data_IF_799401647610
#
_entry.id   IF_799401647610
#
_cell.length_a   1.000
_cell.length_b   1.000
_cell.length_c   1.000
_cell.angle_alpha   90.00
_cell.angle_beta   90.00
_cell.angle_gamma   90.00
#
_symmetry.space_group_name_H-M   'P 1'
#
loop_
_entity.id
_entity.type
_entity.pdbx_description
1 polymer ?
#
# COMPACT_ATOMS: atom_id res chain seq x y z
N UNK A 1 23.39 -1.47 -7.15
CA UNK A 1 23.26 -0.13 -6.25
C UNK A 1 23.22 -0.71 -4.40
N UNK A 2 23.74 0.17 -3.97
CA UNK A 2 23.62 -0.03 -2.17
C UNK A 2 22.87 0.80 -1.82
N UNK A 3 21.95 0.63 -0.66
CA UNK A 3 20.73 1.21 0.01
C UNK A 3 20.99 2.62 -0.60
N UNK A 4 21.52 3.07 0.05
CA UNK A 4 21.54 4.66 0.04
C UNK A 4 21.24 5.13 -1.58
N UNK A 5 22.41 4.63 -2.48
CA UNK A 5 21.76 5.22 -3.76
C UNK A 5 20.38 4.88 -4.59
N UNK A 6 19.83 3.42 -4.07
CA UNK A 6 18.10 3.08 -4.32
C UNK A 6 17.32 4.50 -3.52
N UNK A 7 17.25 4.44 -2.42
CA UNK A 7 16.59 5.24 -1.84
C UNK A 7 16.70 6.56 -2.25
N UNK A 8 18.06 7.10 -3.27
CA UNK A 8 18.26 8.50 -3.61
C UNK A 8 17.53 8.42 -4.92
N UNK A 9 17.78 7.65 -5.70
CA UNK A 9 17.59 7.88 -7.27
C UNK A 9 16.43 7.35 -7.24
N UNK A 10 15.44 6.62 -6.56
CA UNK A 10 14.19 5.82 -6.70
C UNK A 10 13.15 6.50 -5.87
N UNK A 11 13.49 7.59 -5.30
CA UNK A 11 12.61 8.04 -3.53
C UNK A 11 12.24 7.45 -3.16
N UNK A 12 12.94 6.35 -2.21
CA UNK A 12 12.30 5.00 -1.73
C UNK A 12 12.97 5.15 0.00
N UNK A 13 11.78 5.22 0.30
CA UNK A 13 11.71 6.06 2.03
C UNK A 13 13.31 4.54 2.81
N UNK A 14 13.99 4.58 3.04
CA UNK A 14 14.81 3.82 3.68
C UNK A 14 14.26 2.91 4.95
N UNK A 15 13.14 3.18 5.37
CA UNK A 15 12.18 2.19 6.49
C UNK A 15 11.61 1.04 5.44
N UNK A 16 11.75 1.05 4.05
CA UNK A 16 10.57 0.61 2.96
C UNK A 16 11.91 -0.51 2.61
N UNK A 17 13.50 -0.46 2.52
CA UNK A 17 14.47 -0.79 2.27
C UNK A 17 14.38 -1.81 3.02
N UNK A 18 14.77 -1.02 4.36
CA UNK A 18 14.92 -2.22 5.65
C UNK A 18 13.63 -3.02 5.86
N UNK A 19 12.51 -2.86 5.47
CA UNK A 19 11.04 -3.88 5.83
C UNK A 19 11.74 -5.08 4.35
N UNK A 20 12.18 -4.29 3.21
CA UNK A 20 12.04 -5.27 1.99
C UNK A 20 13.36 -6.69 2.37
N UNK A 21 14.44 -6.03 2.56
CA UNK A 21 15.99 -6.87 3.16
C UNK A 21 15.56 -7.94 4.70
N UNK A 22 14.09 -7.51 5.48
CA UNK A 22 14.18 -8.30 6.37
C UNK A 22 13.07 -9.00 6.04
N UNK A 23 12.61 -9.44 4.67
CA UNK A 23 11.36 -10.19 4.45
C UNK A 23 11.95 -11.56 4.52
N UNK A 24 13.69 -11.28 3.67
CA UNK A 24 14.55 -12.73 3.27
C UNK A 24 13.91 -13.37 2.08
N UNK A 25 13.34 -12.48 1.02
CA UNK A 25 12.80 -12.89 -0.16
C UNK A 25 13.91 -13.14 -0.87
N UNK A 26 15.04 -12.72 -0.81
CA UNK A 26 16.11 -13.17 -1.75
C UNK A 26 16.85 -14.26 -1.60
N UNK A 27 16.92 -15.31 -2.19
CA UNK A 27 17.63 -16.48 -2.34
C UNK A 27 18.95 -16.17 -2.54
N UNK A 28 19.71 -15.35 -3.12
CA UNK A 28 21.00 -15.12 -3.28
C UNK A 28 21.35 -14.44 -2.07
N UNK A 29 22.92 -14.49 -1.69
CA UNK A 29 23.41 -13.57 -1.20
C UNK A 29 23.72 -12.37 -2.03
N UNK A 30 23.23 -11.09 -1.25
CA UNK A 30 23.49 -9.64 -1.97
C UNK A 30 24.20 -9.04 -1.15
N UNK A 31 25.05 -9.08 0.26
CA UNK A 31 25.78 -8.34 0.79
C UNK A 31 27.19 -8.57 0.20
N UNK A 32 27.56 -7.35 -0.45
CA UNK A 32 29.21 -7.20 -0.74
C UNK A 32 29.89 -6.37 0.33
N UNK A 33 30.79 -6.52 0.76
CA UNK A 33 32.26 -5.50 1.64
C UNK A 33 30.78 -4.66 2.79
N UNK A 34 29.91 -6.13 2.97
CA UNK A 34 28.88 -4.85 4.42
C UNK A 34 27.99 -4.63 4.11
N UNK A 35 27.70 -4.30 2.76
CA UNK A 35 26.09 -3.44 2.61
C UNK A 35 25.48 -4.44 1.16
N UNK A 36 23.91 -4.27 1.13
CA UNK A 36 23.05 -4.92 0.70
C UNK A 36 23.28 -4.27 -0.83
N UNK A 37 23.62 -5.43 -1.86
CA UNK A 37 23.62 -4.80 -3.14
C UNK A 37 21.89 -5.20 -3.87
N UNK A 38 21.26 -3.90 -5.10
CA UNK A 38 20.17 -4.10 -5.33
C UNK A 38 20.91 -4.25 -7.03
N UNK A 39 19.55 -4.51 -7.51
CA UNK A 39 19.97 -5.27 -8.69
C UNK A 39 18.42 -4.85 -9.52
N UNK A 40 18.32 -5.11 -11.07
CA UNK A 40 17.32 -4.49 -11.72
C UNK A 40 15.80 -5.39 -11.08
N UNK A 41 16.13 -6.63 -10.48
CA UNK A 41 14.66 -7.64 -9.94
C UNK A 41 14.34 -7.09 -8.70
N UNK A 42 15.22 -6.63 -7.74
CA UNK A 42 14.85 -5.92 -6.46
C UNK A 42 14.46 -4.35 -6.93
N UNK A 43 14.54 -3.55 -7.84
CA UNK A 43 13.89 -2.49 -7.91
C UNK A 43 12.74 -2.57 -8.88
N UNK A 44 12.09 -3.91 -9.99
CA UNK A 44 10.61 -4.14 -9.78
C UNK A 44 9.83 -4.78 -8.87
N UNK A 45 10.73 -5.23 -7.73
CA UNK A 45 9.47 -5.76 -6.80
C UNK A 45 9.29 -4.55 -5.54
N UNK A 46 10.58 -3.51 -5.56
CA UNK A 46 10.49 -2.60 -4.79
C UNK A 46 8.94 -1.63 -5.37
N UNK A 47 9.05 -1.22 -6.70
CA UNK A 47 8.01 -1.19 -7.38
C UNK A 47 6.59 -1.65 -7.12
N UNK A 48 6.67 -2.46 -7.09
CA UNK A 48 5.48 -3.23 -6.56
C UNK A 48 4.77 -2.53 -5.28
N UNK A 49 5.90 -2.87 -4.40
CA UNK A 49 5.97 -2.67 -2.86
C UNK A 49 5.46 -1.37 -2.67
N UNK A 50 6.13 -0.35 -3.37
CA UNK A 50 5.64 1.16 -3.28
C UNK A 50 3.97 1.09 -3.64
N UNK A 51 3.75 0.05 -4.75
CA UNK A 51 2.51 0.54 -4.80
C UNK A 51 1.47 0.15 -4.27
N UNK A 52 2.12 -0.58 -3.85
CA UNK A 52 0.83 -1.35 -2.30
C UNK A 52 0.64 -0.50 -1.25
N UNK A 53 1.90 -0.10 -0.85
CA UNK A 53 2.41 1.21 0.16
C UNK A 53 0.87 2.30 -0.27
N UNK A 54 1.50 2.45 -1.52
CA UNK A 54 0.55 3.53 -2.04
C UNK A 54 -1.31 3.83 -1.98
N UNK A 55 -1.73 2.14 -2.22
CA UNK A 55 -2.86 1.94 -2.21
C UNK A 55 -3.56 2.12 -0.84
N UNK A 56 -2.64 1.61 0.34
CA UNK A 56 -3.14 1.68 1.83
C UNK A 56 -2.82 0.80 2.56
N UNK A 57 -2.02 -0.81 1.96
CA UNK A 57 -1.52 -1.76 2.65
C UNK A 57 -0.53 -1.69 3.80
N UNK A 58 -0.80 -2.47 4.43
CA UNK A 58 0.30 -2.69 6.08
C UNK A 58 1.57 -3.43 5.42
N UNK A 59 2.62 -2.82 6.37
CA UNK A 59 3.57 -3.98 5.77
C UNK A 59 3.52 -5.26 5.97
N UNK A 60 2.67 -5.71 6.66
CA UNK A 60 2.36 -7.24 7.08
C UNK A 60 1.45 -7.62 6.22
N UNK A 61 0.87 -6.75 5.39
CA UNK A 61 -0.14 -7.26 4.03
C UNK A 61 0.74 -7.25 2.63
N UNK A 62 2.05 -6.31 2.69
CA UNK A 62 2.45 -5.98 1.57
C UNK A 62 3.61 -7.73 1.63
N UNK A 63 4.59 -8.12 2.99
CA UNK A 63 4.57 -9.13 2.62
C UNK A 63 4.26 -9.97 2.44
N UNK A 64 2.79 -10.49 2.45
CA UNK A 64 2.02 -11.56 2.22
C UNK A 64 2.13 -11.31 0.76
N UNK A 65 1.51 -10.37 0.48
CA UNK A 65 1.43 -10.16 -1.54
C UNK A 65 2.60 -10.53 -1.80
N UNK A 66 3.86 -10.15 -1.08
CA UNK A 66 5.11 -10.51 -1.90
C UNK A 66 5.80 -12.08 -2.24
N UNK A 67 5.24 -12.41 -0.95
CA UNK A 67 5.60 -13.98 -0.28
C UNK A 67 4.77 -14.93 -1.48
N UNK A 68 3.48 -14.50 -1.74
CA UNK A 68 2.23 -15.21 -2.52
C UNK A 68 3.04 -14.81 -3.87
N UNK A 69 3.80 -13.56 -4.19
CA UNK A 69 4.05 -13.48 -6.01
C UNK A 69 5.46 -14.39 -6.15
N UNK A 70 6.62 -14.40 -5.05
CA UNK A 70 7.69 -15.11 -5.30
C UNK A 70 8.35 -16.46 -4.83
N UNK A 71 7.49 -16.47 -3.89
CA UNK A 71 7.24 -18.03 -3.27
C UNK A 71 6.08 -19.47 -4.19
N UNK A 72 4.83 -18.77 -4.35
CA UNK A 72 4.33 -19.70 -4.14
C UNK A 72 3.87 -19.59 -5.71
N UNK A 73 3.74 -20.51 -6.63
CA UNK A 73 3.68 -21.09 -7.93
C UNK A 73 2.28 -20.49 -8.49
N UNK A 74 2.32 -19.71 -9.13
CA UNK A 74 0.42 -19.57 -10.23
C UNK A 74 -0.18 -18.88 -8.79
N UNK A 75 0.34 -18.36 -8.30
CA UNK A 75 -0.82 -17.16 -7.13
C UNK A 75 -1.34 -16.44 -7.42
N UNK A 76 -1.40 -16.24 -9.22
CA UNK A 76 -1.90 -14.83 -9.34
C UNK A 76 -3.82 -14.63 -8.93
N UNK A 77 -4.45 -15.86 -9.17
CA UNK A 77 -5.78 -15.85 -8.80
C UNK A 77 -6.11 -15.26 -7.11
N UNK A 78 -5.08 -15.69 -6.34
CA UNK A 78 -4.97 -15.55 -5.10
C UNK A 78 -4.56 -13.99 -4.32
N UNK A 79 -3.69 -13.94 -5.43
CA UNK A 79 -3.26 -11.73 -5.66
C UNK A 79 -4.41 -11.14 -6.01
N UNK A 80 -4.84 -11.60 -7.43
CA UNK A 80 -6.16 -11.11 -7.71
C UNK A 80 -7.62 -10.82 -6.61
N UNK A 81 -7.50 -11.84 -5.68
CA UNK A 81 -8.14 -11.80 -4.74
C UNK A 81 -7.80 -10.83 -3.54
N UNK A 82 -7.28 -11.07 -3.06
CA UNK A 82 -6.32 -10.14 -2.24
C UNK A 82 -6.58 -8.85 -2.61
N UNK A 83 -6.28 -8.15 -3.72
CA UNK A 83 -6.34 -7.57 -4.24
C UNK A 83 -8.59 -6.73 -4.49
N UNK A 84 -9.02 -7.35 -4.69
CA UNK A 84 -10.29 -7.37 -4.85
C UNK A 84 -10.66 -7.00 -3.40
N UNK A 85 -10.11 -8.01 -2.30
CA UNK A 85 -10.84 -7.60 -0.94
C UNK A 85 -10.43 -6.60 -0.35
N UNK A 86 -9.41 -5.81 -0.43
CA UNK A 86 -9.00 -4.08 -0.28
C UNK A 86 -9.73 -2.94 -1.24
N UNK A 87 -10.06 -3.81 -2.50
CA UNK A 87 -11.41 -3.12 -3.52
C UNK A 87 -12.54 -2.53 -2.82
N UNK A 88 -13.26 -3.58 -2.46
CA UNK A 88 -13.99 -3.45 -1.23
C UNK A 88 -14.00 -3.28 -0.05
N UNK A 89 -12.84 -2.83 0.36
CA UNK A 89 -13.08 -2.03 1.81
C UNK A 89 -12.69 -1.05 1.39
N UNK A 90 -12.40 -0.50 0.52
CA UNK A 90 -12.25 0.93 0.13
C UNK A 90 -13.55 1.58 -0.61
N UNK A 91 -14.14 0.94 -1.04
CA UNK A 91 -15.77 1.10 -1.57
C UNK A 91 -16.80 1.12 -0.72
N UNK A 92 -16.42 0.25 0.55
CA UNK A 92 -17.27 0.28 1.85
C UNK A 92 -17.22 2.25 2.98
N UNK A 93 -15.79 2.18 2.72
CA UNK A 93 -15.07 3.17 3.33
C UNK A 93 -15.74 5.03 2.54
N UNK A 94 -15.74 4.92 1.19
CA UNK A 94 -16.34 5.91 0.10
C UNK A 94 -17.76 5.90 0.78
N UNK A 95 -18.56 4.90 0.68
CA UNK A 95 -20.64 4.52 0.65
C UNK A 95 -20.17 5.46 2.05
N UNK A 96 -19.80 4.84 3.23
CA UNK A 96 -19.62 5.51 4.66
C UNK A 96 -19.55 7.27 4.66
N UNK A 97 -18.50 7.02 3.65
CA UNK A 97 -18.01 8.81 3.85
C UNK A 97 -19.27 9.54 3.01
N UNK A 98 -19.66 9.11 2.00
CA UNK A 98 -21.03 9.84 1.17
C UNK A 98 -22.60 10.07 2.16
N UNK A 99 -22.32 9.04 3.25
CA UNK A 99 -23.58 8.81 4.01
C UNK A 99 -23.21 10.08 5.02
N UNK A 100 -22.26 10.29 5.37
CA UNK A 100 -21.78 11.07 6.17
C UNK A 100 -21.71 12.66 5.69
N UNK A 101 -21.42 12.47 4.10
CA UNK A 101 -21.75 13.69 3.69
C UNK A 101 -23.43 14.24 3.26
N UNK A 102 -24.04 13.10 3.49
CA UNK A 102 -25.23 13.43 3.21
C UNK A 102 -26.25 14.24 4.21
N UNK A 103 -25.84 13.85 4.96
CA UNK A 103 -26.27 14.12 6.83
C UNK A 103 -25.38 15.58 7.30
N UNK A 104 -24.29 15.89 6.75
CA UNK A 104 -23.96 17.29 6.63
C UNK A 104 -24.82 17.94 6.07
N UNK A 105 -25.30 17.54 4.72
CA UNK A 105 -26.18 18.35 3.78
C UNK A 105 -27.48 18.48 4.47
N UNK A 106 -27.88 17.87 4.55
CA UNK A 106 -29.27 17.75 5.39
C UNK A 106 -29.55 18.60 6.62
N UNK A 107 -28.64 18.55 7.33
CA UNK A 107 -28.45 19.71 8.58
C UNK A 107 -28.32 21.17 8.23
N UNK A 108 -27.46 21.16 7.02
CA UNK A 108 -27.02 22.41 6.25
C UNK A 108 -28.60 22.64 5.61
N UNK A 109 -28.92 22.02 4.94
CA UNK A 109 -30.73 22.62 4.30
C UNK A 109 -31.15 23.20 5.34
N UNK A 110 -31.54 22.43 6.44
CA UNK A 110 -32.06 22.22 7.69
C UNK A 110 -32.46 24.00 8.10
N UNK A 111 -31.34 24.28 8.63
CA UNK A 111 -30.30 25.85 8.84
C UNK A 111 -30.94 26.67 7.57
N UNK A 112 -30.70 26.43 6.61
CA UNK A 112 -31.19 27.70 5.51
C UNK A 112 -32.50 27.49 5.34
N UNK A 113 -33.39 26.52 5.57
CA UNK A 113 -34.19 26.73 4.81
C UNK A 113 -35.47 27.25 5.79
N UNK A 114 -34.95 27.39 6.75
CA UNK A 114 -36.08 27.83 7.81
C UNK A 114 -36.46 27.68 8.39
N UNK A 115 -36.22 27.42 9.01
CA UNK A 115 -35.95 26.87 10.39
C UNK A 115 -35.97 28.34 11.44
N UNK A 116 -36.37 29.38 10.63
CA UNK A 116 -36.56 30.18 11.69
C UNK A 116 -37.41 29.92 12.95
N UNK A 117 -38.34 29.13 13.26
CA UNK A 117 -38.65 29.16 14.21
C UNK A 117 -37.51 28.43 15.09
N UNK A 118 -36.42 27.75 15.60
CA UNK A 118 -35.48 27.30 15.71
C UNK A 118 -34.47 27.97 15.95
N UNK A 119 -34.28 29.10 15.88
CA UNK A 119 -33.86 30.38 16.32
C UNK A 119 -33.80 30.94 17.29
#
# INVERSE_FOLDING_TARGET
MNKREVSKKYNIPIRILNEYESWGLCNVVKIVMGEWQYDEQDIERLSTIMALHDIGFKNKEIEKYMRLLLEVPNSKAQRVEFLNQKRKSKLDEIHFQEKQLERIDYLRHELKTGDSKNE
#
